data_IF_955351799322
#
_entry.id   IF_955351799322
#
_cell.length_a   1.000
_cell.length_b   1.000
_cell.length_c   1.000
_cell.angle_alpha   90.00
_cell.angle_beta   90.00
_cell.angle_gamma   90.00
#
_symmetry.space_group_name_H-M   'P 1'
#
loop_
_entity.id
_entity.type
_entity.pdbx_description
1 polymer ?
#
# COMPACT_ATOMS: atom_id res chain seq x y z
N UNK A 1 -5.12 36.53 -27.63
CA UNK A 1 -5.43 35.27 -26.88
C UNK A 1 -5.64 34.73 -25.74
N UNK A 2 -6.97 34.40 -25.55
CA UNK A 2 -8.38 34.71 -24.42
C UNK A 2 -8.15 33.52 -22.91
N UNK A 3 -8.33 34.39 -22.13
CA UNK A 3 -8.25 33.69 -20.89
C UNK A 3 -8.70 32.12 -20.50
N UNK A 4 -9.86 32.28 -21.38
CA UNK A 4 -11.04 30.96 -21.39
C UNK A 4 -10.13 29.74 -21.90
N UNK A 5 -9.46 29.40 -21.63
CA UNK A 5 -8.29 27.92 -22.43
C UNK A 5 -8.24 27.81 -20.83
N UNK A 6 -7.33 28.37 -20.17
CA UNK A 6 -6.77 27.72 -18.66
C UNK A 6 -7.61 27.40 -17.71
N UNK A 7 -9.31 28.51 -17.89
CA UNK A 7 -9.99 27.94 -17.32
C UNK A 7 -11.02 26.69 -17.86
N UNK A 8 -10.84 26.44 -18.78
CA UNK A 8 -11.44 25.04 -19.65
C UNK A 8 -10.43 23.65 -19.41
N UNK A 9 -8.81 24.16 -19.44
CA UNK A 9 -8.10 23.35 -19.05
C UNK A 9 -8.10 22.93 -17.67
N UNK A 10 -8.43 23.83 -16.67
CA UNK A 10 -8.50 22.90 -15.22
C UNK A 10 -9.85 22.80 -14.98
N UNK A 11 -10.96 22.83 -15.54
CA UNK A 11 -12.49 22.39 -15.36
C UNK A 11 -12.55 20.56 -16.47
N UNK A 12 -11.64 20.35 -17.24
CA UNK A 12 -11.19 19.04 -17.76
C UNK A 12 -10.45 18.18 -17.16
N UNK A 13 -9.11 18.53 -15.91
CA UNK A 13 -8.33 18.20 -15.11
C UNK A 13 -8.98 17.78 -14.26
N UNK A 14 -10.00 18.72 -13.55
CA UNK A 14 -11.23 18.22 -12.54
C UNK A 14 -12.13 17.53 -12.80
N UNK A 15 -12.57 17.19 -13.88
CA UNK A 15 -13.48 16.12 -14.14
C UNK A 15 -12.87 14.70 -14.77
N UNK A 16 -11.57 14.73 -14.39
CA UNK A 16 -11.37 13.13 -14.60
C UNK A 16 -10.44 12.65 -13.28
N UNK A 17 -10.84 13.56 -12.29
CA UNK A 17 -10.46 13.02 -10.96
C UNK A 17 -11.58 12.68 -10.45
N UNK A 18 -12.21 11.68 -10.83
CA UNK A 18 -13.68 11.16 -10.43
C UNK A 18 -13.88 10.78 -9.28
N UNK A 19 -15.05 9.69 -8.77
CA UNK A 19 -15.21 10.46 -6.85
C UNK A 19 -14.32 9.20 -6.60
N UNK A 20 -13.73 8.75 -6.74
CA UNK A 20 -12.21 8.17 -5.98
C UNK A 20 -11.52 8.96 -5.18
N UNK A 21 -11.62 10.44 -5.69
CA UNK A 21 -10.59 11.32 -4.69
C UNK A 21 -11.61 12.29 -3.45
N UNK A 22 -12.67 12.18 -3.28
CA UNK A 22 -13.71 12.57 -2.34
C UNK A 22 -13.61 11.70 -1.36
N UNK A 23 -13.65 10.26 -1.88
CA UNK A 23 -13.23 9.05 -0.46
C UNK A 23 -12.60 9.17 0.11
N UNK A 24 -11.27 9.48 -0.76
CA UNK A 24 -10.09 9.51 -0.02
C UNK A 24 -9.87 10.57 1.22
N UNK A 25 -10.43 11.10 1.83
CA UNK A 25 -10.62 12.28 2.19
C UNK A 25 -10.50 11.62 4.11
N UNK A 26 -10.99 10.58 4.01
CA UNK A 26 -10.76 9.96 5.50
C UNK A 26 -9.85 8.71 5.02
N UNK A 27 -8.75 9.20 5.72
CA UNK A 27 -7.58 8.04 5.77
C UNK A 27 -7.61 7.76 7.08
N UNK A 28 -7.38 5.97 7.38
CA UNK A 28 -7.56 5.77 8.81
C UNK A 28 -6.68 5.90 9.41
N UNK A 29 -6.77 6.05 10.75
CA UNK A 29 -5.32 6.19 11.59
C UNK A 29 -4.98 4.66 11.45
N UNK A 30 -3.05 4.84 12.13
CA UNK A 30 -2.19 3.55 12.24
C UNK A 30 -2.99 2.63 13.28
N UNK A 31 -3.73 3.24 14.29
CA UNK A 31 -4.15 2.77 15.22
C UNK A 31 -5.82 1.73 14.82
N UNK A 32 -6.55 2.27 14.10
CA UNK A 32 -7.59 1.84 13.52
C UNK A 32 -7.03 0.91 12.49
N UNK A 33 -6.46 0.87 12.01
CA UNK A 33 -5.74 -0.03 11.18
C UNK A 33 -5.18 -1.42 11.56
N UNK A 34 -4.83 -1.26 12.49
CA UNK A 34 -4.38 -2.20 13.24
C UNK A 34 -5.16 -2.90 14.35
N UNK A 35 -5.78 -2.24 14.87
CA UNK A 35 -7.18 -2.85 15.39
C UNK A 35 -8.30 -3.32 14.49
N UNK A 36 -8.32 -3.15 13.75
CA UNK A 36 -9.12 -3.90 12.55
C UNK A 36 -8.71 -4.61 11.57
N UNK A 37 -7.06 -5.17 11.82
CA UNK A 37 -6.16 -6.16 11.33
C UNK A 37 -7.27 -7.55 11.31
N UNK A 38 -8.10 -8.10 10.33
CA UNK A 38 -8.45 -9.70 10.71
C UNK A 38 -7.44 -10.43 10.64
N UNK A 39 -7.67 -11.86 11.54
CA UNK A 39 -6.84 -12.72 11.58
C UNK A 39 -7.52 -13.87 11.15
N UNK A 40 -6.99 -15.02 10.87
CA UNK A 40 -7.73 -15.79 9.97
C UNK A 40 -7.94 -17.25 11.04
N UNK A 41 -6.80 -17.40 12.17
CA UNK A 41 -6.63 -18.40 12.89
C UNK A 41 -7.42 -17.96 14.62
N UNK A 42 -7.85 -18.74 15.17
CA UNK A 42 -8.10 -18.18 16.44
C UNK A 42 -7.43 -19.79 17.26
N UNK A 43 -6.84 -19.28 18.61
CA UNK A 43 -6.29 -19.84 19.37
C UNK A 43 -7.46 -20.33 20.71
N UNK A 44 -7.06 -21.58 20.49
CA UNK A 44 -8.41 -22.14 21.54
C UNK A 44 -7.15 -22.07 23.16
N UNK A 45 -7.37 -21.78 23.98
CA UNK A 45 -6.59 -21.66 25.39
C UNK A 45 -7.37 -22.64 26.63
N UNK A 46 -6.16 -22.62 27.23
CA UNK A 46 -6.51 -23.62 28.66
C UNK A 46 -7.05 -22.56 29.24
N UNK A 47 -7.33 -22.57 30.62
CA UNK A 47 -7.96 -22.68 31.92
C UNK A 47 -6.40 -21.72 32.81
N UNK A 48 -5.12 -22.03 31.98
CA UNK A 48 -4.17 -21.21 32.28
C UNK A 48 -3.39 -20.31 31.21
N UNK A 49 -4.25 -20.05 30.05
CA UNK A 49 -3.91 -19.40 29.14
C UNK A 49 -3.20 -19.75 27.91
N UNK A 50 -2.58 -21.27 28.67
CA UNK A 50 -2.04 -22.23 27.57
C UNK A 50 -2.59 -22.38 25.98
N UNK A 51 -1.74 -22.23 24.56
CA UNK A 51 -2.53 -22.52 23.83
C UNK A 51 -3.12 -24.39 23.49
N UNK A 52 -4.06 -24.51 23.73
CA UNK A 52 -4.20 -26.16 23.08
C UNK A 52 -4.37 -26.39 22.11
N UNK A 53 -4.72 -25.61 21.15
CA UNK A 53 -5.07 -25.70 19.26
C UNK A 53 -5.71 -24.45 19.01
N UNK A 54 -4.88 -24.60 17.67
CA UNK A 54 -5.00 -23.13 16.73
C UNK A 54 -5.97 -23.88 15.69
N UNK A 55 -7.01 -23.31 15.51
CA UNK A 55 -8.37 -23.28 14.42
C UNK A 55 -8.12 -22.01 13.56
N UNK A 56 -8.27 -22.70 12.05
CA UNK A 56 -8.22 -21.79 10.79
C UNK A 56 -9.51 -21.49 10.68
N UNK A 57 -10.43 -20.10 10.92
CA UNK A 57 -11.31 -19.92 11.32
C UNK A 57 -11.81 -19.02 9.53
N UNK A 58 -10.63 -18.76 8.78
CA UNK A 58 -11.11 -17.89 7.38
C UNK A 58 -9.97 -19.08 6.73
N UNK A 59 -11.05 -19.76 5.66
CA UNK A 59 -10.14 -20.47 4.58
C UNK A 59 -9.74 -19.79 3.62
N UNK A 60 -9.98 -19.01 2.84
CA UNK A 60 -9.98 -17.78 1.97
C UNK A 60 -9.03 -17.31 1.73
N UNK A 61 -8.02 -16.91 3.13
CA UNK A 61 -6.79 -16.30 3.56
C UNK A 61 -5.94 -16.55 4.43
N UNK A 62 -4.67 -16.61 4.22
CA UNK A 62 -4.07 -16.94 5.94
C UNK A 62 -3.39 -15.65 6.54
N UNK A 63 -4.33 -15.24 7.45
CA UNK A 63 -4.03 -13.40 8.15
C UNK A 63 -3.18 -13.69 9.56
N UNK A 64 -1.95 -13.79 9.55
CA UNK A 64 -0.94 -14.25 10.97
C UNK A 64 -1.35 -12.82 11.92
N UNK A 65 -1.56 -13.05 13.60
CA UNK A 65 -1.66 -11.97 14.31
C UNK A 65 -0.52 -11.09 13.89
N UNK A 66 -0.85 -9.31 14.08
CA UNK A 66 -0.32 -8.09 14.21
C UNK A 66 1.13 -8.15 14.19
N UNK A 67 2.34 -8.46 13.91
CA UNK A 67 3.45 -8.34 14.06
C UNK A 67 4.16 -6.75 14.34
N UNK A 68 4.71 -6.41 16.01
CA UNK A 68 5.08 -5.16 15.75
C UNK A 68 6.38 -5.06 14.88
N UNK A 69 6.72 -4.02 14.12
CA UNK A 69 8.02 -3.90 13.51
C UNK A 69 9.46 -3.99 14.50
N UNK A 70 9.25 -3.81 15.68
CA UNK A 70 10.17 -4.05 16.78
C UNK A 70 10.58 -5.45 16.64
N UNK A 71 9.54 -6.08 16.43
CA UNK A 71 10.22 -7.68 16.29
C UNK A 71 9.70 -8.35 15.40
N UNK A 72 10.32 -7.60 14.10
CA UNK A 72 10.28 -8.30 12.73
C UNK A 72 11.96 -8.29 12.40
N UNK A 73 12.18 -9.35 11.82
CA UNK A 73 13.85 -9.60 11.68
C UNK A 73 14.05 -8.45 10.88
N UNK A 74 15.55 -7.53 11.25
CA UNK A 74 16.11 -6.81 10.59
C UNK A 74 16.45 -7.24 9.10
N UNK A 75 16.82 -8.38 8.54
CA UNK A 75 17.22 -8.82 7.29
C UNK A 75 16.33 -9.10 6.49
N UNK A 76 14.76 -9.06 6.85
CA UNK A 76 13.60 -9.28 6.32
C UNK A 76 13.29 -7.52 5.83
N UNK A 77 12.99 -6.69 6.79
CA UNK A 77 12.99 -5.52 6.27
C UNK A 77 13.70 -4.97 5.63
N UNK A 78 15.33 -5.15 5.49
CA UNK A 78 16.25 -4.70 4.41
C UNK A 78 15.84 -5.50 3.33
N UNK A 79 15.66 -7.02 3.05
CA UNK A 79 15.55 -7.77 1.61
C UNK A 79 14.57 -6.90 1.15
N UNK A 80 13.40 -6.31 2.27
CA UNK A 80 11.81 -6.24 1.49
C UNK A 80 12.13 -4.72 0.89
N UNK A 81 12.96 -3.50 1.61
CA UNK A 81 12.98 -2.38 1.12
C UNK A 81 14.11 -2.35 -0.05
N UNK A 82 14.96 -3.72 -0.09
CA UNK A 82 16.06 -3.51 -0.92
C UNK A 82 15.29 -4.04 -2.79
N UNK A 83 14.28 -4.91 -2.60
CA UNK A 83 13.07 -5.08 -3.40
C UNK A 83 12.31 -4.48 -4.15
N UNK A 84 11.74 -3.20 -2.58
CA UNK A 84 10.11 -2.76 -3.39
C UNK A 84 10.71 -1.55 -3.23
N UNK A 85 11.81 -0.47 -2.58
CA UNK A 85 11.27 0.72 -2.38
C UNK A 85 13.06 0.83 -1.69
N UNK A 86 14.23 1.08 -2.55
CA UNK A 86 15.13 1.03 -1.91
C UNK A 86 15.55 2.57 -1.41
N UNK A 87 14.88 3.67 -1.75
CA UNK A 87 14.63 4.83 -1.35
C UNK A 87 13.24 5.56 -0.63
N UNK A 88 13.23 4.19 0.23
CA UNK A 88 12.04 4.73 1.44
C UNK A 88 11.95 5.74 2.03
N UNK A 89 13.00 5.90 2.54
CA UNK A 89 13.17 6.63 4.04
C UNK A 89 13.52 8.46 3.23
N UNK A 90 13.96 8.40 1.86
CA UNK A 90 14.13 9.36 1.40
C UNK A 90 13.60 10.35 0.65
N UNK A 91 12.39 9.79 0.54
CA UNK A 91 10.83 10.51 -0.48
C UNK A 91 9.46 10.43 0.39
N UNK A 92 8.39 10.96 0.45
CA UNK A 92 7.80 11.54 0.92
C UNK A 92 6.27 10.67 -0.01
N UNK A 93 6.18 9.78 0.07
CA UNK A 93 5.06 8.61 -0.34
C UNK A 93 5.60 8.28 -1.83
N UNK A 94 5.65 9.13 -2.83
CA UNK A 94 5.97 9.09 -4.40
C UNK A 94 7.67 9.47 -4.43
N UNK A 95 8.67 8.30 -5.09
CA UNK A 95 9.80 8.42 -5.38
C UNK A 95 10.00 9.33 -7.40
N UNK A 96 9.84 10.60 -7.21
CA UNK A 96 9.68 11.30 -8.31
C UNK A 96 10.93 11.26 -9.16
N UNK A 97 12.10 10.66 -8.55
CA UNK A 97 13.02 10.62 -9.27
C UNK A 97 13.13 9.14 -10.26
N UNK A 98 12.51 8.16 -9.09
CA UNK A 98 12.51 6.68 -9.97
C UNK A 98 11.45 6.95 -10.89
N UNK A 99 10.12 7.51 -10.63
CA UNK A 99 8.99 7.68 -11.69
C UNK A 99 9.83 8.94 -13.00
N UNK A 100 10.90 9.94 -13.03
CA UNK A 100 10.91 10.24 -14.02
C UNK A 100 12.55 8.82 -14.63
N UNK A 101 13.16 8.56 -14.05
CA UNK A 101 14.14 7.25 -14.78
C UNK A 101 13.13 6.61 -15.19
N UNK A 102 12.23 5.82 -14.65
CA UNK A 102 11.11 4.97 -15.34
C UNK A 102 10.57 5.76 -17.09
N UNK A 103 10.63 6.62 -16.85
CA UNK A 103 10.00 7.47 -17.84
C UNK A 103 10.54 7.83 -18.83
N UNK A 104 11.78 7.88 -18.66
CA UNK A 104 13.35 8.14 -19.61
C UNK A 104 13.49 6.61 -19.90
N UNK A 105 13.60 5.10 -19.00
CA UNK A 105 14.06 3.93 -19.72
C UNK A 105 13.08 3.34 -20.50
N UNK A 106 12.01 3.30 -20.45
CA UNK A 106 10.18 3.29 -21.75
C UNK A 106 10.82 3.86 -22.70
N UNK A 107 11.43 5.11 -23.11
CA UNK A 107 11.45 5.54 -23.67
C UNK A 107 12.43 5.09 -24.60
N UNK A 108 13.55 4.52 -23.93
CA UNK A 108 14.68 3.58 -24.54
C UNK A 108 14.47 1.75 -24.75
N UNK A 109 13.16 1.96 -24.59
CA UNK A 109 12.57 0.14 -24.57
C UNK A 109 13.44 -0.38 -23.62
N UNK A 110 13.69 -0.05 -22.46
CA UNK A 110 14.48 -0.59 -21.19
C UNK A 110 13.87 -1.15 -20.52
N UNK A 111 13.67 -2.42 -20.01
CA UNK A 111 12.64 -2.61 -18.76
C UNK A 111 13.09 -1.80 -17.23
N UNK A 112 12.51 -1.30 -16.94
CA UNK A 112 12.78 -0.41 -15.67
C UNK A 112 12.26 -1.26 -14.56
N UNK A 113 12.57 -1.23 -13.20
CA UNK A 113 12.33 -1.30 -12.11
C UNK A 113 11.44 -0.37 -11.92
N UNK A 114 9.93 -0.93 -10.96
CA UNK A 114 8.63 -0.50 -11.11
C UNK A 114 9.00 0.77 -10.18
N UNK A 115 8.21 2.05 -10.61
CA UNK A 115 8.35 3.26 -9.72
C UNK A 115 7.05 3.27 -8.75
N UNK A 116 6.71 2.26 -8.69
CA UNK A 116 5.32 1.95 -7.25
C UNK A 116 5.89 2.24 -6.21
N UNK A 117 6.13 2.68 -5.22
CA UNK A 117 6.70 2.54 -3.51
C UNK A 117 5.66 1.73 -2.72
N UNK A 118 6.35 1.23 -1.60
CA UNK A 118 5.78 1.20 -0.40
C UNK A 118 4.67 1.61 -0.08
N UNK A 119 4.83 3.07 -0.11
CA UNK A 119 3.45 3.77 0.63
C UNK A 119 2.20 3.70 -0.24
N UNK A 120 2.60 3.87 -1.93
CA UNK A 120 1.94 3.66 -2.78
C UNK A 120 0.77 2.06 -2.44
N UNK A 121 1.84 1.46 -2.74
CA UNK A 121 1.23 -0.30 -2.51
C UNK A 121 0.03 -0.41 -1.22
N UNK A 122 1.03 0.25 -0.06
CA UNK A 122 0.00 0.37 1.38
C UNK A 122 -1.11 1.31 0.80
N UNK A 123 -1.09 2.28 0.33
CA UNK A 123 -2.40 2.90 -0.33
C UNK A 123 -3.39 2.01 -1.07
N UNK A 124 -3.14 1.19 -1.37
CA UNK A 124 -4.03 0.74 -2.47
C UNK A 124 -4.55 -0.71 -1.57
N UNK A 125 -3.55 -1.17 -0.57
CA UNK A 125 -4.17 -2.22 0.09
C UNK A 125 -5.29 -1.50 1.18
N UNK A 126 -5.17 0.11 1.47
CA UNK A 126 -6.36 0.32 2.74
C UNK A 126 -7.53 0.85 1.50
N UNK A 127 -7.03 0.89 0.54
CA UNK A 127 -8.67 1.59 0.06
C UNK A 127 -8.59 0.55 -1.25
N UNK A 128 -9.92 -0.58 -1.07
CA UNK A 128 -10.51 -1.34 -1.80
C UNK A 128 -10.56 -0.75 -3.35
N UNK A 129 -11.27 0.63 -3.50
CA UNK A 129 -11.43 1.45 -4.61
C UNK A 129 -10.30 1.81 -5.53
N UNK A 130 -8.78 1.18 -4.61
CA UNK A 130 -7.42 1.56 -5.66
C UNK A 130 -6.86 -0.11 -5.29
N UNK A 131 -7.13 -1.03 -4.64
CA UNK A 131 -6.87 -2.30 -5.19
C UNK A 131 -6.46 -2.56 -6.57
N UNK A 132 -5.43 -3.64 -6.92
CA UNK A 132 -5.73 -3.84 -8.41
C UNK A 132 -6.82 -4.94 -8.50
N UNK A 133 -7.85 -4.57 -9.41
CA UNK A 133 -8.78 -5.52 -9.74
C UNK A 133 -8.72 -6.31 -11.22
N UNK A 134 -8.16 -7.45 -11.16
CA UNK A 134 -8.08 -7.87 -12.38
C UNK A 134 -7.44 -7.20 -13.90
N UNK A 135 -6.63 -6.87 -14.20
CA UNK A 135 -6.62 -5.80 -15.40
C UNK A 135 -5.37 -4.82 -14.89
N UNK A 136 -4.20 -4.70 -16.45
CA UNK A 136 -3.31 -3.20 -15.52
C UNK A 136 -3.56 -2.15 -14.82
N UNK A 137 -3.29 -2.04 -14.03
CA UNK A 137 -3.35 -0.33 -13.73
C UNK A 137 -3.67 0.99 -14.45
N UNK A 138 -4.75 1.53 -14.38
CA UNK A 138 -5.16 2.74 -15.18
C UNK A 138 -4.19 3.44 -14.95
N UNK A 139 -3.71 4.70 -15.79
CA UNK A 139 -2.73 5.73 -15.10
C UNK A 139 -4.08 6.65 -14.17
N UNK A 140 -4.80 6.86 -13.97
CA UNK A 140 -6.01 7.26 -13.50
C UNK A 140 -5.89 6.72 -11.72
N UNK A 141 -5.75 5.76 -12.01
CA UNK A 141 -5.52 4.73 -10.68
C UNK A 141 -3.99 4.83 -9.37
N UNK A 142 -2.96 5.05 -10.47
CA UNK A 142 -1.64 4.97 -10.65
C UNK A 142 -1.20 6.53 -9.44
N UNK A 143 -2.04 7.74 -10.21
CA UNK A 143 -2.03 9.34 -9.97
C UNK A 143 -3.15 9.04 -8.44
N UNK A 144 -4.10 8.45 -8.10
CA UNK A 144 -5.17 8.18 -6.98
C UNK A 144 -4.07 7.57 -5.61
N UNK A 145 -3.44 6.74 -6.14
CA UNK A 145 -2.16 5.98 -5.18
C UNK A 145 -1.07 6.83 -4.87
N UNK A 146 -0.61 7.29 -5.76
CA UNK A 146 0.07 8.53 -5.67
C UNK A 146 -0.12 9.67 -4.52
N UNK A 147 -1.40 10.22 -4.71
CA UNK A 147 -1.75 11.09 -4.09
C UNK A 147 -1.97 10.69 -2.44
N UNK A 148 -2.82 9.42 -2.44
CA UNK A 148 -3.29 9.14 -1.13
C UNK A 148 -1.77 8.75 -0.13
N UNK A 149 -1.07 8.32 -1.10
CA UNK A 149 0.33 7.70 -0.28
C UNK A 149 1.12 9.03 -0.26
N UNK A 150 1.23 10.51 -0.28
CA UNK A 150 1.24 11.56 -0.12
C UNK A 150 0.83 11.96 1.13
N UNK A 151 -0.49 11.82 0.85
CA UNK A 151 -1.33 12.37 2.44
C UNK A 151 -1.06 11.06 3.84
N UNK A 152 -0.94 10.19 3.27
CA UNK A 152 -0.32 8.96 4.22
C UNK A 152 0.96 9.20 5.07
N UNK A 153 1.88 9.50 4.16
CA UNK A 153 3.12 10.27 4.43
C UNK A 153 2.85 11.34 5.69
N UNK A 154 2.08 12.13 5.66
CA UNK A 154 1.66 13.44 6.23
C UNK A 154 1.17 13.16 7.95
N UNK A 155 0.25 11.82 7.82
CA UNK A 155 -0.06 11.40 8.96
C UNK A 155 0.44 10.22 9.82
N UNK A 156 1.27 9.33 8.81
CA UNK A 156 2.34 8.11 9.47
C UNK A 156 3.55 8.33 9.21
N UNK A 157 4.39 7.99 10.12
CA UNK A 157 5.52 7.79 10.37
C UNK A 157 5.95 6.51 9.04
N UNK A 158 7.03 7.11 9.03
CA UNK A 158 7.71 5.98 8.09
C UNK A 158 8.14 4.33 8.82
N UNK A 159 7.74 4.15 9.97
CA UNK A 159 8.06 2.79 11.04
C UNK A 159 6.32 2.47 10.60
N UNK A 160 5.39 3.03 10.95
CA UNK A 160 3.96 2.87 10.79
C UNK A 160 3.60 2.50 9.54
N UNK A 161 4.27 3.10 8.33
CA UNK A 161 3.81 2.72 7.09
C UNK A 161 4.37 0.90 6.82
N UNK A 162 5.71 1.04 7.63
CA UNK A 162 6.50 -0.48 7.44
C UNK A 162 5.80 -1.20 7.79
N UNK A 163 5.69 -0.99 9.20
CA UNK A 163 4.90 -1.82 10.02
C UNK A 163 3.26 -2.70 9.45
N UNK A 164 2.86 -1.39 9.07
CA UNK A 164 0.81 -1.95 8.45
C UNK A 164 1.31 -2.54 7.42
N UNK A 165 2.38 -2.14 5.92
CA UNK A 165 2.95 -2.73 5.17
C UNK A 165 2.99 -3.93 5.30
N UNK A 166 4.21 -4.30 5.73
CA UNK A 166 4.51 -5.81 5.94
C UNK A 166 2.95 -6.78 6.52
N UNK A 167 2.63 -6.13 7.54
CA UNK A 167 1.32 -7.34 7.81
C UNK A 167 0.19 -7.47 6.83
N UNK A 168 -0.06 -6.45 6.06
CA UNK A 168 -0.58 -6.51 4.65
C UNK A 168 -0.44 -7.18 3.78
N UNK A 169 1.19 -7.05 3.40
CA UNK A 169 1.94 -7.98 1.98
C UNK A 169 1.79 -9.49 2.80
N UNK A 170 1.98 -9.48 4.22
CA UNK A 170 2.22 -11.50 3.90
C UNK A 170 0.68 -11.85 4.16
N UNK A 171 0.09 -10.78 4.56
CA UNK A 171 -1.60 -11.38 4.63
C UNK A 171 -2.30 -12.21 3.10
N UNK A 172 -2.12 -11.03 1.90
CA UNK A 172 -1.79 -11.52 0.97
C UNK A 172 -1.08 -12.59 0.33
N UNK A 173 -0.28 -12.74 0.59
CA UNK A 173 1.16 -13.59 -0.09
C UNK A 173 0.55 -15.61 0.52
N UNK A 174 0.00 -14.99 1.48
CA UNK A 174 -0.80 -16.51 2.38
C UNK A 174 -1.67 -17.00 1.68
N UNK A 175 -2.55 -15.75 0.95
CA UNK A 175 -4.09 -15.58 0.31
C UNK A 175 -4.07 -16.52 -1.11
N UNK A 176 -2.66 -16.19 -1.77
CA UNK A 176 -2.91 -16.42 -3.40
C UNK A 176 -1.67 -17.89 -3.01
N UNK A 177 -2.08 -18.56 -2.20
CA UNK A 177 -1.48 -20.17 -2.78
C UNK A 177 -0.52 -20.56 -3.90
N UNK A 178 1.10 -19.43 -3.23
CA UNK A 178 1.94 -20.65 -3.57
C UNK A 178 2.07 -21.28 -2.36
N UNK A 179 2.50 -22.43 -3.34
CA UNK A 179 3.43 -23.89 -2.88
C UNK A 179 3.81 -23.80 -1.77
#
# INVERSE_FOLDING_TARGET
MSRAWWARAALLLAGALGPGLARAEELPSFASVKVAHPVSDRVLLDRRGEALQMLRVRLDQRVLPWEPLARMSPALLRAMLLSEDQRFYEHSGVDWSAVAASAWGNLWNQRTRGASTVTMQLAGLLHEDLAQRGGGRSWGQKLSQAWVASRLERRWSKAEILEAYLNRVVAIAAASGAP
#
